data_IF_535540614965
#
_entry.id   IF_535540614965
#
_cell.length_a   1.000
_cell.length_b   1.000
_cell.length_c   1.000
_cell.angle_alpha   90.00
_cell.angle_beta   90.00
_cell.angle_gamma   90.00
#
_symmetry.space_group_name_H-M   'P 1'
#
loop_
_entity.id
_entity.type
_entity.pdbx_description
1 polymer ?
#
# COMPACT_ATOMS: atom_id res chain seq x y z
N UNK A 1 7.80 -13.05 67.99
CA UNK A 1 8.11 -14.10 66.49
C UNK A 1 7.41 -14.81 65.95
N UNK A 2 7.36 -14.93 65.05
CA UNK A 2 6.63 -16.30 63.76
C UNK A 2 5.43 -15.19 62.89
N UNK A 3 6.36 -14.87 61.92
CA UNK A 3 5.63 -14.67 60.22
C UNK A 3 4.37 -15.63 60.15
N UNK A 4 3.41 -14.85 59.69
CA UNK A 4 2.79 -15.51 57.80
C UNK A 4 1.87 -14.62 57.59
N UNK A 5 1.77 -13.64 56.65
CA UNK A 5 1.35 -13.70 55.49
C UNK A 5 -0.45 -14.17 55.01
N UNK A 6 -1.17 -13.19 54.25
CA UNK A 6 -1.21 -13.22 52.67
C UNK A 6 -2.97 -13.10 52.54
N UNK A 7 -3.50 -11.69 52.14
CA UNK A 7 -3.13 -11.74 50.72
C UNK A 7 -3.92 -10.39 50.20
N UNK A 8 -3.40 -9.37 49.87
CA UNK A 8 -3.23 -7.89 49.04
C UNK A 8 -3.51 -8.69 48.01
N UNK A 9 -5.30 -8.50 47.47
CA UNK A 9 -4.93 -8.39 45.94
C UNK A 9 -4.46 -7.19 45.25
N UNK A 10 -3.88 -7.57 44.94
CA UNK A 10 -3.11 -6.32 43.48
C UNK A 10 -3.78 -6.38 42.57
N UNK A 11 -4.67 -5.23 42.18
CA UNK A 11 -5.68 -6.02 40.67
C UNK A 11 -4.73 -4.83 39.95
N UNK A 12 -3.89 -6.11 39.58
CA UNK A 12 -2.86 -5.28 37.94
C UNK A 12 -3.93 -5.61 37.56
N UNK A 13 -4.36 -4.16 36.69
CA UNK A 13 -4.79 -3.86 35.26
C UNK A 13 -3.37 -4.49 34.52
N UNK A 14 -3.36 -5.25 33.84
CA UNK A 14 -2.30 -6.27 32.98
C UNK A 14 -2.96 -4.62 31.39
N UNK A 15 -2.27 -4.12 31.49
CA UNK A 15 -2.22 -3.55 30.27
C UNK A 15 -2.19 -4.27 28.93
N UNK A 16 -2.84 -4.38 27.94
CA UNK A 16 -2.92 -5.30 26.87
C UNK A 16 -2.39 -4.80 26.19
N UNK A 17 -0.25 -4.40 26.84
CA UNK A 17 0.53 -4.02 26.05
C UNK A 17 1.60 -5.06 25.97
N UNK A 18 1.33 -6.81 25.62
CA UNK A 18 2.45 -7.51 24.82
C UNK A 18 2.15 -8.19 23.73
N UNK A 19 2.38 -7.98 22.68
CA UNK A 19 2.24 -9.13 21.31
C UNK A 19 1.44 -8.97 20.68
N UNK A 20 1.06 -8.14 19.92
CA UNK A 20 0.47 -8.05 18.74
C UNK A 20 1.40 -7.67 17.44
N UNK A 21 2.73 -8.03 17.51
CA UNK A 21 3.63 -7.29 16.16
C UNK A 21 3.79 -8.38 15.48
N UNK A 22 3.21 -9.81 15.63
CA UNK A 22 3.42 -10.71 14.41
C UNK A 22 2.18 -11.10 13.95
N UNK A 23 0.91 -11.25 14.37
CA UNK A 23 -0.61 -11.24 14.01
C UNK A 23 -1.02 -10.34 13.41
N UNK A 24 -0.99 -8.69 13.16
CA UNK A 24 -1.37 -8.21 13.08
C UNK A 24 -1.77 -7.73 11.36
N UNK A 25 -0.82 -8.06 10.86
CA UNK A 25 -0.63 -8.14 9.40
C UNK A 25 -1.47 -8.93 8.48
N UNK A 26 -1.56 -10.04 8.80
CA UNK A 26 -2.37 -11.64 8.43
C UNK A 26 -4.05 -11.27 8.71
N UNK A 27 -3.95 -11.22 10.38
CA UNK A 27 -5.50 -10.47 10.62
C UNK A 27 -6.29 -9.53 9.67
N UNK A 28 -5.03 -8.23 9.31
CA UNK A 28 -5.82 -6.85 8.20
C UNK A 28 -6.22 -7.34 7.13
N UNK A 29 -5.55 -8.54 6.53
CA UNK A 29 -5.67 -8.50 5.21
C UNK A 29 -7.04 -9.67 5.16
N UNK A 30 -7.20 -10.84 5.99
CA UNK A 30 -8.63 -11.56 6.30
C UNK A 30 -9.52 -10.48 6.63
N UNK A 31 -9.42 -9.34 7.59
CA UNK A 31 -10.58 -8.92 7.61
C UNK A 31 -10.96 -8.15 6.22
N UNK A 32 -9.58 -7.99 5.80
CA UNK A 32 -10.04 -6.69 4.00
C UNK A 32 -10.89 -7.97 3.26
N UNK A 33 -9.98 -8.93 2.97
CA UNK A 33 -10.59 -10.11 2.83
C UNK A 33 -12.36 -10.34 2.82
N UNK A 34 -12.65 -10.61 3.95
CA UNK A 34 -13.79 -10.69 4.82
C UNK A 34 -14.85 -9.67 3.92
N UNK A 35 -14.43 -8.30 4.07
CA UNK A 35 -15.06 -6.80 3.57
C UNK A 35 -15.25 -7.63 2.14
N UNK A 36 -14.52 -7.47 1.32
CA UNK A 36 -14.62 -8.06 -0.03
C UNK A 36 -15.99 -8.69 -0.06
N UNK A 37 -15.86 -9.87 0.57
CA UNK A 37 -16.70 -11.06 0.35
C UNK A 37 -17.99 -10.83 0.42
N UNK A 38 -18.30 -9.86 1.17
CA UNK A 38 -19.43 -9.13 1.90
C UNK A 38 -20.37 -8.34 0.81
N UNK A 39 -19.15 -7.29 0.22
CA UNK A 39 -19.65 -6.25 -1.16
C UNK A 39 -19.26 -7.02 -2.50
N UNK A 40 -18.93 -8.08 -2.30
CA UNK A 40 -18.82 -7.96 -3.76
C UNK A 40 -19.57 -7.30 -5.06
N UNK A 41 -18.79 -6.64 -6.06
CA UNK A 41 -19.29 -6.32 -7.08
C UNK A 41 -19.65 -4.71 -6.70
N UNK A 42 -18.94 -4.19 -5.68
CA UNK A 42 -18.79 -2.61 -5.62
C UNK A 42 -17.54 -2.17 -6.44
N UNK A 43 -17.18 -0.86 -6.20
CA UNK A 43 -16.34 0.01 -7.16
C UNK A 43 -15.38 -0.33 -6.05
N UNK A 44 -14.01 -0.21 -6.63
CA UNK A 44 -12.57 -0.12 -5.92
C UNK A 44 -12.70 0.79 -5.41
N UNK A 45 -13.65 2.12 -4.95
CA UNK A 45 -13.41 2.80 -4.12
C UNK A 45 -14.17 2.73 -2.73
N UNK A 46 -15.45 2.27 -3.71
CA UNK A 46 -16.22 2.06 -2.10
C UNK A 46 -15.73 0.56 -0.95
N UNK A 47 -15.02 -0.36 -2.01
CA UNK A 47 -14.19 -1.49 -1.10
C UNK A 47 -12.99 -0.81 -0.35
N UNK A 48 -12.28 -0.06 -0.99
CA UNK A 48 -10.89 0.53 -0.31
C UNK A 48 -11.24 1.49 0.78
N UNK A 49 -12.79 2.63 0.84
CA UNK A 49 -13.10 3.58 2.05
C UNK A 49 -13.46 2.07 2.66
N UNK A 50 -14.16 1.00 2.87
CA UNK A 50 -15.15 0.38 3.53
C UNK A 50 -13.95 -0.45 4.67
N UNK A 51 -12.60 -0.92 3.09
CA UNK A 51 -11.59 -1.92 4.36
C UNK A 51 -10.99 -0.98 5.27
N UNK A 52 -10.55 0.70 4.75
CA UNK A 52 -9.37 1.24 5.50
C UNK A 52 -10.53 1.99 7.09
N UNK A 53 -11.90 2.10 6.98
CA UNK A 53 -12.44 2.37 7.79
C UNK A 53 -12.94 1.38 8.90
N UNK A 54 -13.08 0.18 8.56
CA UNK A 54 -13.00 -1.06 9.67
C UNK A 54 -11.41 -0.84 10.28
N UNK A 55 -10.69 -0.79 9.17
CA UNK A 55 -9.16 -1.32 9.89
C UNK A 55 -8.87 -0.84 10.72
N UNK A 56 -8.97 0.84 10.38
CA UNK A 56 -8.80 2.06 11.36
C UNK A 56 -9.17 1.75 12.70
N UNK A 57 -10.42 1.34 12.82
CA UNK A 57 -11.18 1.40 13.94
C UNK A 57 -10.74 -0.27 14.83
N UNK A 58 -10.73 -0.55 14.08
CA UNK A 58 -10.22 -2.29 14.84
C UNK A 58 -8.22 -2.31 15.39
N UNK A 59 -7.81 -1.63 14.25
CA UNK A 59 -6.06 -1.53 14.69
C UNK A 59 -5.84 0.11 15.31
N UNK A 60 -6.43 0.85 15.62
CA UNK A 60 -6.59 2.37 16.09
C UNK A 60 -5.15 3.01 16.60
N UNK A 61 -3.74 2.15 17.02
CA UNK A 61 -2.76 2.49 17.22
C UNK A 61 -1.57 2.31 15.99
N UNK A 62 -2.17 1.98 14.89
CA UNK A 62 -1.40 1.94 13.18
C UNK A 62 -1.87 2.68 12.46
N UNK A 63 -1.38 3.79 11.27
CA UNK A 63 -1.64 4.07 10.39
C UNK A 63 -1.68 2.94 9.01
N UNK A 64 -3.03 3.10 8.56
CA UNK A 64 -3.78 2.50 7.60
C UNK A 64 -2.85 2.95 6.23
N UNK A 65 -3.23 1.80 5.50
CA UNK A 65 -3.11 2.06 3.80
C UNK A 65 -3.69 0.98 3.42
N UNK A 66 -4.39 1.51 2.45
CA UNK A 66 -5.31 0.10 1.45
C UNK A 66 -5.29 0.73 0.20
N UNK A 67 -5.14 -0.60 -0.86
CA UNK A 67 -5.38 -0.19 -2.26
C UNK A 67 -5.94 -1.04 -2.90
N UNK A 68 -7.06 -0.87 -3.56
CA UNK A 68 -7.44 -1.65 -4.31
C UNK A 68 -7.66 -1.31 -6.02
N UNK A 69 -7.59 -2.34 -6.86
CA UNK A 69 -7.73 -2.17 -8.40
C UNK A 69 -8.29 -2.83 -9.04
N UNK A 70 -8.55 -3.23 -10.24
CA UNK A 70 -8.60 -3.98 -11.45
C UNK A 70 -7.80 -4.92 -11.88
N UNK A 71 -7.59 -6.16 -11.99
CA UNK A 71 -7.20 -7.39 -12.27
C UNK A 71 -6.20 -7.15 -13.77
N UNK A 72 -5.20 -6.58 -13.51
CA UNK A 72 -4.58 -6.46 -14.87
C UNK A 72 -3.89 -7.38 -15.68
N UNK A 73 -3.75 -7.99 -16.54
CA UNK A 73 -3.07 -8.87 -17.78
C UNK A 73 -1.87 -8.58 -18.62
N UNK A 74 -0.81 -9.02 -18.90
CA UNK A 74 0.33 -9.03 -19.66
C UNK A 74 1.32 -8.91 -18.89
N UNK A 75 2.54 -9.15 -19.17
CA UNK A 75 4.21 -9.27 -19.13
C UNK A 75 4.07 -8.54 -17.71
N UNK A 76 3.86 -7.20 -17.10
CA UNK A 76 4.20 -6.37 -15.90
C UNK A 76 3.69 -5.46 -15.89
N UNK A 77 2.29 -5.22 -15.62
CA UNK A 77 1.26 -4.47 -15.79
C UNK A 77 1.36 -3.76 -14.22
N UNK A 78 1.77 -4.33 -13.08
CA UNK A 78 2.41 -3.65 -11.85
C UNK A 78 3.41 -4.09 -11.20
N UNK A 79 3.79 -3.28 -10.11
CA UNK A 79 4.91 -4.20 -9.35
C UNK A 79 4.96 -3.28 -7.88
N UNK A 80 4.61 -3.95 -7.19
CA UNK A 80 4.61 -3.29 -5.63
C UNK A 80 5.20 -3.61 -4.75
N UNK A 81 5.47 -2.75 -3.07
CA UNK A 81 5.92 -3.40 -2.02
C UNK A 81 5.45 -3.00 -1.03
N UNK A 82 5.37 -3.90 0.02
CA UNK A 82 4.49 -3.50 1.18
C UNK A 82 5.28 -4.21 2.63
N UNK A 83 4.69 -3.24 3.50
CA UNK A 83 5.62 -3.62 4.87
C UNK A 83 4.27 -3.17 6.16
N UNK A 84 4.56 -4.41 7.04
CA UNK A 84 3.30 -4.39 8.25
C UNK A 84 1.98 -4.91 7.75
N UNK A 85 2.33 -5.45 6.53
CA UNK A 85 0.93 -5.66 5.87
C UNK A 85 1.18 -7.09 4.72
N UNK A 86 0.25 -7.13 3.44
CA UNK A 86 0.03 -8.06 2.75
C UNK A 86 -0.79 -7.46 1.29
N UNK A 87 -0.11 -8.37 0.39
CA UNK A 87 -1.29 -8.20 -0.65
C UNK A 87 -2.03 -9.24 -1.25
N UNK A 88 -3.33 -9.26 -1.79
CA UNK A 88 -4.27 -10.07 -2.61
C UNK A 88 -4.50 -10.50 -3.67
N UNK A 89 -3.92 -11.14 -4.81
CA UNK A 89 -4.21 -11.00 -6.44
C UNK A 89 -5.35 -11.73 -6.39
N UNK A 90 -6.01 -11.42 -7.53
CA UNK A 90 -7.37 -11.64 -8.35
C UNK A 90 -8.35 -12.06 -7.40
N UNK A 91 -8.01 -11.86 -6.04
CA UNK A 91 -9.07 -12.37 -4.61
C UNK A 91 -10.75 -11.33 -5.22
N UNK A 92 -11.72 -12.32 -5.69
CA UNK A 92 -12.90 -11.75 -5.81
C UNK A 92 -12.73 -10.68 -7.38
N UNK A 93 -12.20 -10.90 -8.24
CA UNK A 93 -11.71 -9.70 -9.29
C UNK A 93 -11.35 -8.47 -8.88
N UNK A 94 -10.47 -8.35 -7.74
CA UNK A 94 -9.84 -7.31 -7.62
C UNK A 94 -8.51 -7.80 -6.55
N UNK A 95 -7.68 -6.68 -7.33
CA UNK A 95 -6.15 -6.81 -6.35
C UNK A 95 -6.06 -5.84 -5.06
N UNK A 96 -5.62 -6.72 -3.92
CA UNK A 96 -5.86 -5.74 -2.69
C UNK A 96 -4.11 -5.89 -2.38
N UNK A 97 -4.39 -4.43 -1.80
CA UNK A 97 -2.74 -4.39 -0.58
C UNK A 97 -3.42 -3.40 0.71
N UNK A 98 -3.00 -4.15 1.71
CA UNK A 98 -2.37 -3.67 2.81
C UNK A 98 -1.85 -3.38 3.26
N UNK A 99 -1.39 -2.21 3.77
CA UNK A 99 0.23 -1.50 4.50
C UNK A 99 -0.17 -1.19 6.38
N UNK A 100 0.54 -1.13 7.03
CA UNK A 100 0.61 -0.13 7.82
C UNK A 100 2.12 -0.04 8.87
N UNK A 101 1.78 1.36 9.10
CA UNK A 101 3.04 1.74 9.99
C UNK A 101 2.68 2.05 11.45
N UNK A 102 3.69 2.31 12.45
CA UNK A 102 3.40 2.63 13.75
C UNK A 102 2.78 3.88 13.49
N UNK A 103 1.74 4.31 14.58
CA UNK A 103 1.14 5.50 14.86
C UNK A 103 2.56 6.29 15.17
N UNK A 104 3.49 6.32 15.45
CA UNK A 104 4.20 7.29 16.14
C UNK A 104 5.26 7.75 14.28
N UNK A 105 4.89 7.05 13.73
CA UNK A 105 5.73 7.15 12.45
C UNK A 105 5.43 8.65 11.80
N UNK A 106 6.55 9.37 11.31
CA UNK A 106 6.15 10.76 11.31
C UNK A 106 5.67 11.06 10.16
N UNK A 107 5.22 11.93 9.21
CA UNK A 107 4.11 11.92 8.43
C UNK A 107 5.07 11.92 7.15
N UNK A 108 4.80 11.51 5.54
CA UNK A 108 5.37 11.70 4.11
C UNK A 108 5.82 13.21 4.18
N UNK A 109 7.02 13.25 3.71
CA UNK A 109 7.06 14.68 2.78
C UNK A 109 6.40 14.70 1.20
N UNK A 110 4.89 15.04 1.55
CA UNK A 110 4.10 15.03 0.43
C UNK A 110 4.92 15.27 -1.29
N UNK A 111 5.28 17.00 -1.14
CA UNK A 111 5.98 17.69 -2.43
C UNK A 111 7.29 16.68 -2.94
N UNK A 112 7.85 16.21 -1.93
CA UNK A 112 9.58 15.47 -2.31
C UNK A 112 8.49 14.68 -2.65
N UNK A 113 7.78 13.62 -2.39
CA UNK A 113 7.04 12.23 -2.52
C UNK A 113 6.34 12.36 -4.38
N UNK A 114 5.83 13.68 -4.34
CA UNK A 114 5.26 13.75 -5.70
C UNK A 114 6.42 14.41 -6.91
N UNK A 115 7.25 15.00 -6.16
CA UNK A 115 8.44 15.31 -7.23
C UNK A 115 9.05 14.43 -7.82
N UNK A 116 9.24 12.94 -6.98
CA UNK A 116 9.68 11.89 -7.16
C UNK A 116 8.87 11.15 -7.86
N UNK A 117 7.34 10.87 -7.84
CA UNK A 117 6.45 10.01 -8.38
C UNK A 117 6.59 10.63 -9.89
N UNK A 118 6.19 12.05 -9.93
CA UNK A 118 5.97 12.87 -11.21
C UNK A 118 7.31 12.32 -11.98
N UNK A 119 8.70 12.68 -11.92
CA UNK A 119 9.91 12.17 -12.88
C UNK A 119 10.54 10.88 -13.13
N UNK A 120 9.38 9.97 -12.32
CA UNK A 120 9.18 8.28 -12.47
C UNK A 120 9.88 8.08 -14.68
N UNK A 121 10.96 7.87 -14.64
CA UNK A 121 10.70 7.57 -15.73
C UNK A 121 9.76 6.31 -16.54
N UNK A 122 9.54 6.68 -17.79
CA UNK A 122 8.14 5.76 -18.32
C UNK A 122 8.94 4.93 -19.95
N UNK A 123 10.17 5.94 -20.16
CA UNK A 123 10.85 4.74 -21.39
C UNK A 123 12.08 4.78 -21.06
N UNK A 124 13.06 4.29 -21.34
CA UNK A 124 14.53 4.25 -21.94
C UNK A 124 14.76 4.40 -23.38
N UNK A 125 16.10 4.41 -23.79
CA UNK A 125 16.74 4.62 -24.67
C UNK A 125 17.34 3.22 -25.57
N UNK A 126 16.40 2.99 -26.72
CA UNK A 126 16.88 1.59 -27.02
C UNK A 126 18.09 1.43 -27.69
N UNK A 127 18.35 0.20 -28.52
CA UNK A 127 19.68 -0.08 -28.92
C UNK A 127 20.53 0.88 -30.19
N UNK A 128 18.50 1.64 -31.25
CA UNK A 128 18.58 1.78 -32.14
C UNK A 128 18.59 3.52 -31.90
N UNK A 129 18.46 4.16 -30.70
CA UNK A 129 18.45 5.64 -29.97
C UNK A 129 16.98 5.97 -30.10
N UNK A 130 15.93 4.97 -30.86
CA UNK A 130 14.36 5.06 -30.01
C UNK A 130 13.75 4.84 -28.84
N UNK A 131 12.68 5.59 -28.14
CA UNK A 131 12.25 5.73 -27.07
C UNK A 131 11.48 3.83 -26.82
N UNK A 132 11.87 3.25 -25.90
CA UNK A 132 11.68 2.03 -25.61
C UNK A 132 10.44 2.08 -23.87
N UNK A 133 9.65 1.89 -24.22
CA UNK A 133 8.79 1.42 -22.69
C UNK A 133 9.25 0.71 -22.20
N UNK A 134 9.18 0.98 -20.66
CA UNK A 134 9.81 -0.21 -19.41
C UNK A 134 8.33 -0.47 -18.95
N UNK A 135 8.57 -1.66 -18.38
CA UNK A 135 7.76 -2.30 -18.12
C UNK A 135 7.84 -2.19 -15.80
N UNK A 136 6.62 -2.28 -15.60
CA UNK A 136 6.39 -1.60 -14.01
C UNK A 136 7.71 -1.84 -13.53
N UNK A 137 8.18 -3.57 -13.32
CA UNK A 137 9.46 -4.09 -12.66
C UNK A 137 10.56 -3.04 -12.47
N UNK A 138 10.89 -2.44 -13.30
CA UNK A 138 11.89 -1.96 -14.19
C UNK A 138 12.01 -0.42 -13.67
N UNK A 139 10.91 -0.01 -13.65
CA UNK A 139 10.04 1.57 -12.91
C UNK A 139 10.25 1.07 -11.68
N UNK A 140 9.83 0.46 -10.82
CA UNK A 140 9.85 0.25 -9.27
C UNK A 140 11.19 0.17 -8.80
N UNK A 141 12.63 -1.06 -9.46
CA UNK A 141 13.83 -0.66 -8.88
C UNK A 141 14.33 0.00 -8.73
N UNK A 142 14.03 0.90 -10.30
CA UNK A 142 14.99 2.00 -10.80
C UNK A 142 14.36 3.69 -9.33
N UNK A 143 12.89 3.03 -8.87
CA UNK A 143 12.34 4.18 -7.53
C UNK A 143 12.55 3.94 -6.55
N UNK A 144 12.57 2.72 -6.28
CA UNK A 144 12.37 1.99 -4.86
C UNK A 144 13.98 2.70 -3.80
N UNK A 145 15.24 1.94 -4.19
CA UNK A 145 16.36 2.43 -3.64
C UNK A 145 17.17 3.92 -4.04
N UNK A 146 16.89 4.12 -5.60
CA UNK A 146 17.44 5.19 -6.12
C UNK A 146 16.69 7.26 -6.13
N UNK A 147 15.36 6.48 -5.76
CA UNK A 147 14.83 7.65 -6.06
C UNK A 147 14.19 8.32 -4.82
N UNK A 148 13.36 7.02 -4.59
CA UNK A 148 12.14 7.16 -3.20
C UNK A 148 13.15 7.51 -2.22
N UNK A 149 13.91 5.81 -1.96
CA UNK A 149 14.38 5.41 -0.99
C UNK A 149 13.86 4.01 -0.70
N UNK A 150 14.71 3.17 0.49
CA UNK A 150 14.26 1.88 0.21
C UNK A 150 12.39 1.40 1.07
N UNK A 151 12.23 0.46 0.83
CA UNK A 151 11.32 -0.38 1.22
C UNK A 151 11.15 -0.62 2.29
N UNK A 152 10.26 -0.19 3.62
CA UNK A 152 10.08 -0.83 5.21
C UNK A 152 11.26 -0.26 5.68
N UNK A 153 11.82 0.50 5.53
CA UNK A 153 13.19 1.65 5.94
C UNK A 153 12.32 2.86 5.75
N UNK A 154 12.12 3.64 4.77
CA UNK A 154 11.78 4.70 4.55
C UNK A 154 10.06 4.91 4.13
N UNK A 155 9.78 3.94 3.61
CA UNK A 155 8.12 3.84 3.23
C UNK A 155 7.57 2.57 3.42
N UNK A 156 6.54 2.17 3.67
CA UNK A 156 5.57 1.16 3.96
C UNK A 156 4.74 0.93 3.08
N UNK A 157 4.38 1.40 1.96
CA UNK A 157 4.10 0.79 0.86
C UNK A 157 4.34 1.87 -0.18
N UNK A 158 5.00 1.13 -1.11
CA UNK A 158 5.58 2.09 -3.02
C UNK A 158 4.73 0.94 -3.74
N UNK A 159 4.53 1.31 -4.80
CA UNK A 159 4.05 1.05 -6.45
C UNK A 159 3.80 1.27 -7.43
N UNK A 160 3.28 0.51 -8.45
CA UNK A 160 3.13 1.10 -9.24
C UNK A 160 1.56 0.33 -10.18
N UNK A 161 0.69 1.12 -11.09
CA UNK A 161 -0.18 -0.07 -11.42
C UNK A 161 -0.58 0.61 -12.43
N UNK A 162 -0.37 -0.39 -13.72
CA UNK A 162 -1.02 0.02 -15.29
C UNK A 162 -2.43 0.96 -15.14
N UNK A 163 -2.45 2.44 -15.40
CA UNK A 163 -3.04 3.09 -15.40
C UNK A 163 -5.13 2.64 -15.69
N UNK A 164 -5.04 1.65 -16.21
CA UNK A 164 -6.41 1.26 -16.44
C UNK A 164 -6.94 0.24 -15.55
N UNK A 165 -6.06 0.33 -14.77
CA UNK A 165 -6.64 -0.57 -13.54
C UNK A 165 -7.86 -0.19 -12.64
N UNK A 166 -8.63 0.77 -12.96
CA UNK A 166 -9.30 1.48 -11.95
C UNK A 166 -8.76 1.77 -10.19
N UNK A 167 -7.25 2.29 -10.55
CA UNK A 167 -6.75 1.97 -8.87
C UNK A 167 -7.27 3.32 -7.82
N UNK A 168 -7.55 2.80 -7.28
CA UNK A 168 -8.08 3.72 -5.73
C UNK A 168 -7.55 3.14 -4.65
N UNK A 169 -6.67 4.11 -4.11
CA UNK A 169 -6.17 4.10 -2.49
C UNK A 169 -6.62 4.70 -1.31
N UNK A 170 -6.35 4.42 -0.18
CA UNK A 170 -7.03 5.21 0.89
C UNK A 170 -5.98 5.17 2.29
N UNK A 171 -5.15 5.85 2.74
CA UNK A 171 -5.07 6.54 3.68
C UNK A 171 -5.26 7.98 4.58
N UNK A 172 -4.27 8.14 5.39
CA UNK A 172 -4.63 9.65 5.79
C UNK A 172 -3.82 10.37 4.96
N UNK A 173 -4.38 11.32 4.95
CA UNK A 173 -3.95 12.70 3.84
C UNK A 173 -2.38 13.10 3.66
N UNK A 174 -2.12 13.25 5.29
CA UNK A 174 -0.68 13.19 5.19
C UNK A 174 0.18 12.59 5.19
N UNK A 175 -0.05 11.13 4.54
CA UNK A 175 0.79 10.06 4.53
C UNK A 175 0.79 9.25 3.25
N UNK A 176 0.17 9.67 2.36
CA UNK A 176 -0.18 9.00 1.08
C UNK A 176 0.09 10.07 0.29
N UNK A 177 0.91 9.77 -0.86
CA UNK A 177 0.86 10.38 -2.47
C UNK A 177 0.83 9.17 -3.40
N UNK A 178 0.02 9.53 -4.63
CA UNK A 178 -0.64 8.76 -5.71
C UNK A 178 -0.57 9.90 -7.04
N UNK A 179 0.26 9.16 -7.68
CA UNK A 179 0.33 10.34 -9.27
C UNK A 179 0.23 9.26 -10.34
N UNK A 180 -0.52 10.01 -11.42
CA UNK A 180 -0.57 9.50 -12.64
C UNK A 180 -0.22 9.76 -13.80
N UNK A 181 1.18 8.98 -14.26
CA UNK A 181 1.38 9.36 -15.51
C UNK A 181 1.46 8.47 -16.90
N UNK A 182 1.16 9.19 -17.38
CA UNK A 182 0.62 8.67 -19.24
C UNK A 182 1.95 9.13 -20.19
N UNK A 183 2.54 8.35 -20.66
CA UNK A 183 3.33 8.63 -22.06
C UNK A 183 2.23 9.09 -23.21
N UNK A 184 3.33 8.43 -23.92
CA UNK A 184 2.34 9.31 -25.67
C UNK A 184 2.03 8.48 -26.01
N UNK A 185 0.78 8.75 -26.79
CA UNK A 185 -0.57 8.24 -27.15
C UNK A 185 -0.03 7.32 -28.49
N UNK A 186 -0.56 6.39 -28.49
CA UNK A 186 -0.07 5.22 -29.69
C UNK A 186 -1.28 5.30 -30.90
N UNK A 187 -0.74 4.97 -31.89
CA UNK A 187 -1.58 4.69 -32.80
C UNK A 187 -2.64 3.78 -32.68
N UNK A 188 -3.94 3.87 -32.46
CA UNK A 188 -4.83 3.68 -31.53
C UNK A 188 -5.61 4.41 -30.67
N UNK A 189 -5.38 4.91 -30.07
CA UNK A 189 -5.55 5.85 -28.72
C UNK A 189 -5.46 5.31 -27.65
N UNK A 190 -4.52 4.19 -27.43
CA UNK A 190 -4.07 3.54 -25.89
C UNK A 190 -3.18 4.47 -25.64
N UNK A 191 -2.89 4.76 -24.48
CA UNK A 191 -1.60 5.75 -23.58
C UNK A 191 -0.87 4.20 -22.91
N UNK A 192 -0.06 4.04 -22.82
CA UNK A 192 0.81 3.51 -21.89
C UNK A 192 0.84 3.88 -20.74
N UNK A 193 1.29 3.87 -19.38
CA UNK A 193 0.72 4.64 -18.16
C UNK A 193 0.99 3.92 -17.04
N UNK A 194 1.35 4.53 -16.05
CA UNK A 194 1.11 4.48 -14.26
C UNK A 194 0.23 4.79 -12.92
N UNK A 195 -0.36 4.64 -12.59
CA UNK A 195 -0.90 5.25 -11.00
C UNK A 195 0.06 4.77 -10.36
N UNK A 196 1.03 6.03 -10.11
CA UNK A 196 2.43 5.33 -8.78
C UNK A 196 1.28 5.62 -7.38
N UNK A 197 1.96 5.51 -6.53
CA UNK A 197 1.59 5.49 -5.01
C UNK A 197 2.39 5.45 -4.13
N UNK A 198 2.84 5.49 -3.06
CA UNK A 198 3.82 6.04 -1.87
C UNK A 198 3.09 6.32 -0.43
N UNK A 199 3.36 5.60 0.50
CA UNK A 199 2.98 5.65 1.44
C UNK A 199 4.01 5.10 2.54
N UNK A 200 3.81 6.31 4.01
CA UNK A 200 4.69 6.46 5.03
C UNK A 200 3.93 6.14 5.87
#
# INVERSE_FOLDING_TARGET
>A
MKYMSGIRIFLFVVFAIFAQTGNTAASAMDDAKDIIDRNSGQSNRELAEKIYTELNRKYSGRNGFVAVYDPVRGAEPHWIGVCGGDYAFRYHGYNLLVASSSSGTSALNRSWAYGKLSNAPLYKKGFWGNQVEIYAREIFYRMSPDEVGDICDDWYAFGLVHHSANFYAKADWSRKVTYTKLGEQRRGGHRHGYTFFLFK
#
